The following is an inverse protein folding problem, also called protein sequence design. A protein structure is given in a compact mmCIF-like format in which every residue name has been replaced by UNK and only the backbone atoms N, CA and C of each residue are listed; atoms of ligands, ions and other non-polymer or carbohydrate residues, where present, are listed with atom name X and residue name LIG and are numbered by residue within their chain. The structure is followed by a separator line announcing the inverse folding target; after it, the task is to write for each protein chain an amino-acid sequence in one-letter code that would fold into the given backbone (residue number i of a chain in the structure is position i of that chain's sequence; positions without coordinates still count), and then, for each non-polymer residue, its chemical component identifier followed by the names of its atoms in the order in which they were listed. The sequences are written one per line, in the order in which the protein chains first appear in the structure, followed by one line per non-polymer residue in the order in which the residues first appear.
data_IF_937807376573
#
_entry.id   IF_937807376573
#
_cell.length_a   1.000
_cell.length_b   1.000
_cell.length_c   1.000
_cell.angle_alpha   90.00
_cell.angle_beta   90.00
_cell.angle_gamma   90.00
#
_symmetry.space_group_name_H-M   'P 1'
#
loop_
_entity.id
_entity.type
_entity.pdbx_description
1 polymer ?
#
# COMPACT_ATOMS: atom_id res chain seq x y z
N UNK A 1 14.98 23.17 -26.50
CA UNK A 1 15.68 22.52 -26.76
C UNK A 1 15.70 21.62 -28.29
N UNK A 2 16.62 21.60 -28.86
CA UNK A 2 16.87 20.75 -30.17
C UNK A 2 16.82 19.48 -29.83
N UNK A 3 16.11 18.35 -30.28
CA UNK A 3 16.05 17.24 -30.42
C UNK A 3 17.44 16.45 -30.68
N UNK A 4 18.01 15.10 -30.48
CA UNK A 4 19.00 14.98 -31.09
C UNK A 4 18.82 14.47 -32.65
N UNK A 5 17.75 14.56 -33.10
CA UNK A 5 17.43 14.40 -34.76
C UNK A 5 17.91 16.43 -35.31
N UNK A 6 17.64 17.29 -34.65
CA UNK A 6 17.35 18.43 -34.79
C UNK A 6 19.26 19.21 -34.52
N UNK A 7 19.95 18.29 -33.73
CA UNK A 7 21.33 18.69 -33.50
C UNK A 7 22.18 17.58 -34.77
N UNK A 8 21.72 16.66 -35.18
CA UNK A 8 22.31 16.00 -36.28
C UNK A 8 21.85 16.68 -37.77
N UNK A 9 20.58 17.35 -38.00
CA UNK A 9 20.66 18.18 -38.54
C UNK A 9 21.26 19.29 -39.09
N UNK A 10 21.88 20.02 -37.97
CA UNK A 10 22.32 21.00 -37.61
C UNK A 10 23.96 21.02 -38.08
N UNK A 11 24.21 19.68 -37.46
CA UNK A 11 26.03 19.15 -37.21
C UNK A 11 25.81 18.76 -38.94
N UNK A 12 25.37 18.33 -39.57
CA UNK A 12 25.40 17.93 -41.14
C UNK A 12 25.16 18.80 -41.62
N UNK A 13 24.33 19.89 -41.69
CA UNK A 13 23.99 21.16 -42.93
C UNK A 13 25.64 21.96 -42.62
N UNK A 14 25.84 22.24 -41.66
CA UNK A 14 27.41 23.31 -41.33
C UNK A 14 28.54 22.40 -42.15
N UNK A 15 29.09 21.40 -42.29
CA UNK A 15 30.11 21.01 -42.83
C UNK A 15 29.52 20.90 -44.25
N UNK A 16 28.21 20.71 -45.01
CA UNK A 16 27.57 20.20 -45.99
C UNK A 16 28.01 21.65 -46.90
N UNK A 17 27.14 23.03 -45.85
CA UNK A 17 27.06 24.40 -46.61
C UNK A 17 28.57 24.69 -47.14
N UNK A 18 29.52 24.54 -45.96
CA UNK A 18 31.11 24.82 -46.49
C UNK A 18 31.73 24.43 -47.32
N UNK A 19 31.07 22.58 -47.71
CA UNK A 19 32.05 22.15 -48.96
C UNK A 19 31.54 22.68 -50.05
N UNK A 20 30.04 22.78 -50.38
CA UNK A 20 29.11 23.38 -51.06
C UNK A 20 29.80 24.26 -51.74
N UNK A 21 30.06 25.13 -50.82
CA UNK A 21 30.62 26.74 -51.10
C UNK A 21 31.94 26.52 -51.82
N UNK A 22 32.77 25.58 -51.11
CA UNK A 22 34.12 25.41 -51.25
C UNK A 22 34.80 24.90 -53.02
N UNK A 23 34.00 23.62 -53.20
CA UNK A 23 34.24 23.12 -54.19
C UNK A 23 33.14 23.55 -55.31
N UNK A 24 32.00 24.83 -55.11
CA UNK A 24 31.41 25.26 -56.37
C UNK A 24 29.96 24.91 -56.71
N UNK A 25 29.26 24.17 -56.02
CA UNK A 25 28.47 22.95 -56.01
C UNK A 25 27.29 24.06 -55.30
N UNK A 26 26.43 24.30 -55.85
CA UNK A 26 25.28 25.01 -55.87
C UNK A 26 24.28 23.99 -54.61
N UNK A 27 23.72 22.63 -55.55
CA UNK A 27 23.04 21.85 -54.70
C UNK A 27 23.48 21.37 -53.41
N UNK A 28 23.96 20.86 -52.82
CA UNK A 28 24.71 20.89 -51.51
C UNK A 28 24.58 22.24 -50.28
N UNK A 29 24.90 23.39 -51.07
CA UNK A 29 24.60 24.48 -50.16
C UNK A 29 23.37 25.07 -50.24
N UNK A 30 22.41 24.63 -51.36
CA UNK A 30 20.98 25.01 -51.09
C UNK A 30 20.19 23.86 -49.86
N UNK A 31 20.33 22.78 -50.39
CA UNK A 31 20.02 21.41 -49.08
C UNK A 31 20.52 21.80 -47.58
N UNK A 32 21.53 22.05 -47.30
CA UNK A 32 22.34 22.79 -46.31
C UNK A 32 21.73 24.06 -45.42
N UNK A 33 21.21 24.79 -46.60
CA UNK A 33 20.50 26.01 -46.22
C UNK A 33 19.07 25.97 -45.86
N UNK A 34 18.32 24.71 -46.39
CA UNK A 34 17.52 24.20 -46.08
C UNK A 34 16.62 23.38 -44.32
N UNK A 35 17.97 22.89 -44.47
CA UNK A 35 18.23 21.84 -43.35
C UNK A 35 18.26 22.54 -41.91
N UNK A 36 19.14 24.13 -41.83
CA UNK A 36 19.57 25.08 -41.37
C UNK A 36 18.15 25.74 -40.86
N UNK A 37 17.58 25.99 -42.19
CA UNK A 37 16.28 26.79 -41.84
C UNK A 37 15.41 26.04 -41.31
N UNK A 38 15.30 24.60 -41.63
CA UNK A 38 14.73 23.97 -41.02
C UNK A 38 14.39 23.93 -39.54
N UNK A 39 15.44 23.81 -39.04
CA UNK A 39 15.85 23.61 -38.05
C UNK A 39 15.85 25.21 -37.26
N UNK A 40 15.69 26.42 -37.73
CA UNK A 40 15.56 27.62 -37.13
C UNK A 40 13.90 27.77 -36.95
N UNK A 41 13.23 27.14 -38.03
CA UNK A 41 11.73 27.45 -38.20
C UNK A 41 11.36 26.15 -36.43
N UNK A 42 12.02 25.21 -36.69
CA UNK A 42 11.29 24.62 -35.85
C UNK A 42 11.35 24.87 -34.20
N UNK A 43 13.23 25.81 -33.88
CA UNK A 43 13.27 26.57 -32.65
C UNK A 43 12.17 27.67 -32.69
N UNK A 44 11.80 28.56 -33.64
CA UNK A 44 10.42 29.42 -33.59
C UNK A 44 9.34 28.77 -33.26
N UNK A 45 8.86 28.20 -33.72
CA UNK A 45 7.84 26.83 -33.42
C UNK A 45 7.46 26.31 -32.02
N UNK A 46 8.55 26.24 -31.21
CA UNK A 46 8.58 26.00 -30.26
C UNK A 46 8.32 27.13 -29.02
N UNK A 47 8.47 28.19 -29.48
CA UNK A 47 8.84 29.47 -28.81
C UNK A 47 7.85 29.88 -28.07
N UNK A 48 6.62 29.86 -28.55
CA UNK A 48 5.32 30.43 -28.04
C UNK A 48 5.18 29.43 -26.67
N UNK A 49 4.93 30.49 -25.56
CA UNK A 49 4.73 29.53 -24.54
C UNK A 49 2.94 29.85 -23.73
N UNK A 50 2.38 28.38 -24.07
CA UNK A 50 1.00 28.33 -23.42
C UNK A 50 1.00 28.73 -22.21
N UNK A 51 0.44 29.29 -21.83
CA UNK A 51 -0.37 30.40 -20.52
C UNK A 51 -1.44 29.37 -20.03
N UNK A 52 -0.97 28.10 -19.56
CA UNK A 52 -1.97 27.00 -18.83
C UNK A 52 -1.99 27.16 -17.32
N UNK A 53 -3.32 27.20 -16.70
CA UNK A 53 -3.56 26.79 -15.59
C UNK A 53 -3.34 25.60 -14.93
N UNK A 54 -3.57 25.12 -14.09
CA UNK A 54 -3.27 23.05 -14.62
C UNK A 54 -3.45 22.95 -13.06
N UNK A 55 -5.03 22.28 -13.00
CA UNK A 55 -5.05 21.71 -11.28
C UNK A 55 -5.66 20.00 -11.70
N UNK A 56 -4.77 19.53 -10.67
CA UNK A 56 -5.07 18.07 -10.82
C UNK A 56 -5.59 17.76 -9.38
N UNK A 57 -6.88 16.88 -9.30
CA UNK A 57 -7.22 16.13 -8.75
C UNK A 57 -7.39 14.51 -8.58
N UNK A 58 -6.77 13.39 -7.72
CA UNK A 58 -7.10 12.06 -7.67
C UNK A 58 -7.92 11.52 -6.70
N UNK A 59 -8.90 10.80 -7.27
CA UNK A 59 -10.24 10.36 -6.74
C UNK A 59 -10.26 8.77 -7.11
N UNK A 60 -10.10 8.09 -5.93
CA UNK A 60 -9.64 8.02 -4.72
C UNK A 60 -8.66 8.37 -4.24
N UNK A 61 -7.81 8.76 -3.24
CA UNK A 61 -6.63 8.76 -3.32
C UNK A 61 -5.88 7.74 -2.47
N UNK A 62 -6.51 7.14 -2.31
CA UNK A 62 -6.19 6.11 -1.76
C UNK A 62 -7.50 4.70 -2.10
N UNK A 63 -6.78 3.97 -2.56
CA UNK A 63 -7.28 2.63 -3.36
C UNK A 63 -6.87 1.44 -3.18
N UNK A 64 -7.53 0.11 -3.29
CA UNK A 64 -7.23 -1.07 -3.31
C UNK A 64 -6.21 -1.48 -4.33
N UNK A 65 -5.65 -2.40 -4.57
CA UNK A 65 -4.57 -2.77 -5.66
C UNK A 65 -5.54 -3.53 -6.79
N UNK A 66 -5.60 -2.89 -8.14
CA UNK A 66 -6.58 -3.36 -9.10
C UNK A 66 -7.84 -2.74 -8.89
N UNK A 67 -8.21 -1.64 -7.81
CA UNK A 67 -9.56 -0.70 -8.17
C UNK A 67 -8.98 0.55 -8.86
N UNK A 68 -10.36 0.89 -9.49
CA UNK A 68 -10.05 2.18 -10.48
C UNK A 68 -9.11 3.11 -9.94
N UNK A 69 -8.29 3.51 -10.18
CA UNK A 69 -8.65 5.47 -9.60
C UNK A 69 -8.37 6.42 -10.96
N UNK A 70 -8.74 7.40 -10.91
CA UNK A 70 -8.64 8.45 -11.56
C UNK A 70 -7.94 9.55 -11.33
N UNK A 71 -7.04 10.31 -12.32
CA UNK A 71 -6.92 11.59 -12.45
C UNK A 71 -7.59 12.18 -13.13
N UNK A 72 -8.23 13.24 -12.32
CA UNK A 72 -8.60 14.65 -13.36
C UNK A 72 -8.06 16.07 -13.63
N UNK A 73 -7.36 16.18 -14.77
CA UNK A 73 -7.02 17.33 -14.77
C UNK A 73 -7.90 18.62 -14.93
N UNK A 74 -7.78 19.84 -14.37
CA UNK A 74 -8.24 20.87 -15.34
C UNK A 74 -7.50 21.67 -15.67
N UNK A 75 -7.75 22.06 -17.01
CA UNK A 75 -6.48 22.58 -17.65
C UNK A 75 -7.52 24.04 -18.10
N UNK A 76 -7.15 25.18 -17.99
CA UNK A 76 -7.71 26.59 -18.36
C UNK A 76 -6.28 27.27 -19.26
N UNK A 77 -6.40 27.64 -20.15
CA UNK A 77 -5.97 27.91 -21.04
C UNK A 77 -6.23 29.72 -20.99
N UNK A 78 -4.93 30.18 -20.15
CA UNK A 78 -5.17 31.94 -19.85
C UNK A 78 -4.40 32.71 -20.96
N UNK A 79 -3.63 32.12 -22.29
CA UNK A 79 -3.20 32.73 -23.29
C UNK A 79 -3.97 32.47 -24.54
N UNK A 80 -3.26 32.48 -25.92
CA UNK A 80 -3.36 32.66 -26.96
C UNK A 80 -4.17 31.16 -27.22
N UNK A 81 -4.59 30.68 -28.11
CA UNK A 81 -5.41 29.05 -28.49
C UNK A 81 -3.98 28.60 -28.43
N UNK A 82 -4.36 27.16 -27.58
CA UNK A 82 -2.89 26.40 -27.66
C UNK A 82 -3.51 24.92 -28.36
N UNK A 83 -2.81 24.71 -29.42
CA UNK A 83 -2.90 23.70 -30.93
C UNK A 83 -1.36 22.66 -30.36
N UNK A 84 -1.98 21.62 -30.76
CA UNK A 84 -0.56 20.55 -30.65
C UNK A 84 0.27 20.30 -29.77
N UNK A 85 -0.53 19.97 -28.46
CA UNK A 85 0.19 19.68 -27.08
C UNK A 85 -0.01 18.08 -26.60
N UNK A 86 1.17 17.54 -26.49
CA UNK A 86 1.31 16.41 -25.60
C UNK A 86 1.50 16.33 -24.15
N UNK A 87 0.41 15.87 -23.36
CA UNK A 87 0.65 15.42 -22.32
C UNK A 87 0.98 14.73 -21.62
N UNK A 88 1.89 14.68 -20.76
CA UNK A 88 2.18 13.46 -20.28
C UNK A 88 2.15 13.65 -18.68
N UNK A 89 1.46 12.62 -17.56
CA UNK A 89 1.65 12.33 -16.44
C UNK A 89 2.13 11.59 -15.47
N UNK A 90 3.44 12.13 -14.66
CA UNK A 90 4.38 10.98 -13.94
C UNK A 90 3.18 10.28 -12.80
N UNK A 91 3.05 8.97 -13.23
CA UNK A 91 2.44 8.54 -12.17
C UNK A 91 3.51 6.65 -12.31
N UNK A 92 3.90 7.32 -10.82
CA UNK A 92 5.41 6.30 -10.44
C UNK A 92 6.23 6.03 -11.41
N UNK A 93 6.47 4.75 -11.63
CA UNK A 93 7.57 4.63 -12.93
C UNK A 93 7.32 4.87 -14.58
N UNK A 94 6.00 4.65 -14.23
CA UNK A 94 5.64 5.04 -16.07
C UNK A 94 4.86 6.60 -16.30
N UNK A 95 5.05 7.18 -17.15
CA UNK A 95 4.13 8.33 -17.74
C UNK A 95 2.88 7.80 -18.20
N UNK A 96 1.98 8.63 -17.82
CA UNK A 96 0.60 8.57 -18.74
C UNK A 96 0.12 9.34 -19.21
N UNK A 97 -0.22 9.22 -21.04
CA UNK A 97 -0.70 9.38 -21.94
C UNK A 97 -1.67 10.33 -21.50
N UNK A 98 -1.81 11.68 -21.38
CA UNK A 98 -3.18 12.34 -21.19
C UNK A 98 -3.41 13.16 -23.03
N UNK A 99 -4.81 13.24 -23.17
CA UNK A 99 -4.73 13.89 -24.66
C UNK A 99 -5.45 14.99 -24.13
N UNK A 100 -4.95 16.32 -24.11
CA UNK A 100 -5.47 17.52 -23.65
C UNK A 100 -6.08 17.92 -25.17
N UNK A 101 -7.69 18.26 -25.25
CA UNK A 101 -8.10 18.54 -26.32
C UNK A 101 -7.12 19.77 -26.68
N UNK A 102 -7.66 20.44 -27.79
CA UNK A 102 -7.39 21.85 -28.02
C UNK A 102 -7.90 22.84 -27.23
N UNK A 103 -7.42 23.91 -27.01
CA UNK A 103 -7.82 25.04 -25.65
C UNK A 103 -7.83 26.28 -26.51
N UNK A 104 -9.40 27.06 -26.66
CA UNK A 104 -9.69 28.07 -27.24
C UNK A 104 -9.02 29.07 -25.72
N UNK A 105 -8.24 30.26 -26.34
CA UNK A 105 -8.04 31.75 -25.29
C UNK A 105 -9.67 31.79 -24.42
N UNK A 106 -8.75 31.67 -23.09
CA UNK A 106 -9.76 31.49 -22.26
C UNK A 106 -10.62 30.26 -21.62
N UNK A 107 -10.42 29.33 -22.20
CA UNK A 107 -11.39 27.78 -22.65
C UNK A 107 -10.65 26.89 -21.06
N UNK A 108 -11.46 26.01 -20.60
CA UNK A 108 -11.11 25.26 -19.24
C UNK A 108 -11.62 23.60 -19.99
N UNK A 109 -11.07 23.06 -20.13
CA UNK A 109 -11.41 21.38 -20.14
C UNK A 109 -11.13 20.49 -19.13
N UNK A 110 -11.77 19.77 -18.40
CA UNK A 110 -11.56 18.44 -17.93
C UNK A 110 -10.82 17.14 -18.35
N UNK A 111 -9.85 16.64 -18.39
CA UNK A 111 -9.31 15.51 -18.81
C UNK A 111 -9.47 14.40 -17.96
N UNK A 112 -9.92 13.45 -18.12
CA UNK A 112 -10.48 11.99 -17.42
C UNK A 112 -9.26 11.54 -17.46
N UNK A 113 -7.95 10.57 -16.85
CA UNK A 113 -7.45 9.42 -17.07
C UNK A 113 -7.48 8.23 -16.00
N UNK A 114 -6.56 7.43 -16.35
CA UNK A 114 -6.84 6.49 -15.11
C UNK A 114 -5.18 6.21 -14.90
N UNK A 115 -5.11 5.25 -13.35
CA UNK A 115 -4.04 5.82 -12.58
C UNK A 115 -3.58 4.50 -12.78
N UNK A 116 -2.15 4.15 -12.44
CA UNK A 116 -1.83 2.34 -12.39
C UNK A 116 -2.22 1.97 -10.99
N UNK A 117 -2.98 1.02 -11.06
CA UNK A 117 -3.04 0.57 -9.31
C UNK A 117 -2.53 -0.52 -9.23
N UNK A 118 -1.51 -1.95 -10.50
CA UNK A 118 -1.68 -2.79 -10.24
C UNK A 118 -0.54 -3.41 -9.28
N UNK A 119 0.02 -2.71 -8.83
CA UNK A 119 0.73 -2.47 -7.35
C UNK A 119 0.91 -1.77 -6.35
N UNK A 120 0.83 -2.40 -5.47
CA UNK A 120 0.51 -1.81 -4.07
C UNK A 120 1.82 -0.44 -3.96
N UNK A 121 2.01 0.44 -2.89
CA UNK A 121 2.78 1.21 -2.61
C UNK A 121 2.31 2.88 -2.83
N UNK A 122 3.29 3.79 -2.49
CA UNK A 122 3.07 5.12 -2.46
C UNK A 122 3.55 5.61 -4.30
N UNK A 123 2.55 6.04 -4.98
CA UNK A 123 2.74 6.12 -6.36
C UNK A 123 2.51 7.92 -6.33
N UNK A 124 3.95 8.54 -6.52
CA UNK A 124 3.64 10.12 -6.64
C UNK A 124 2.96 9.90 -8.41
N UNK A 125 2.11 10.72 -8.11
CA UNK A 125 1.61 11.49 -9.52
C UNK A 125 1.83 13.03 -9.62
N UNK A 126 2.16 13.08 -10.55
CA UNK A 126 2.94 14.26 -11.38
C UNK A 126 4.58 14.67 -11.38
N UNK A 127 4.82 15.49 -11.66
CA UNK A 127 4.22 16.72 -11.77
C UNK A 127 3.23 16.64 -14.18
N UNK A 128 2.50 17.22 -13.97
CA UNK A 128 2.08 16.99 -15.54
C UNK A 128 3.28 17.88 -16.30
N UNK A 129 3.75 16.66 -17.72
CA UNK A 129 4.48 17.47 -18.71
C UNK A 129 3.87 17.66 -19.49
N UNK A 130 3.60 18.79 -20.15
CA UNK A 130 3.23 19.33 -21.49
C UNK A 130 4.54 19.28 -22.07
N UNK A 131 4.40 18.26 -23.48
CA UNK A 131 5.51 18.75 -24.49
C UNK A 131 4.97 19.26 -25.53
N UNK A 132 5.87 20.36 -26.13
CA UNK A 132 5.49 21.34 -27.22
C UNK A 132 6.76 20.78 -28.60
N UNK A 133 6.18 19.76 -29.23
CA UNK A 133 7.56 19.59 -30.58
C UNK A 133 6.74 20.22 -31.71
N UNK A 134 7.42 20.05 -33.12
CA UNK A 134 7.85 20.88 -34.32
C UNK A 134 7.29 19.54 -34.76
N UNK A 135 6.42 19.79 -36.14
CA UNK A 135 6.01 19.23 -36.80
C UNK A 135 6.95 18.19 -37.71
N UNK A 136 8.08 18.65 -37.55
CA UNK A 136 9.26 17.42 -37.68
C UNK A 136 10.34 16.85 -36.90
N UNK A 137 9.93 17.32 -35.47
CA UNK A 137 10.50 16.97 -34.49
C UNK A 137 12.03 17.63 -34.35
N UNK A 138 12.59 18.39 -34.93
CA UNK A 138 13.60 19.03 -34.88
C UNK A 138 13.94 19.59 -33.60
N UNK A 139 13.30 20.30 -33.17
CA UNK A 139 12.97 20.96 -31.56
C UNK A 139 11.98 20.22 -31.10
N UNK A 140 12.13 20.17 -29.41
CA UNK A 140 11.05 19.83 -28.51
C UNK A 140 11.06 21.02 -27.32
N UNK A 141 10.17 21.53 -26.47
CA UNK A 141 10.32 22.06 -25.33
C UNK A 141 8.90 21.17 -24.45
N UNK A 142 9.45 21.32 -23.26
CA UNK A 142 8.77 20.18 -22.30
C UNK A 142 8.68 21.68 -21.26
N UNK A 143 7.64 21.78 -20.09
CA UNK A 143 6.99 22.60 -19.08
C UNK A 143 6.76 21.06 -18.20
N UNK A 144 6.54 21.89 -16.83
CA UNK A 144 6.24 20.63 -15.56
C UNK A 144 4.76 21.81 -14.92
N UNK A 145 3.64 21.10 -14.71
CA UNK A 145 2.78 21.53 -14.49
C UNK A 145 2.03 21.26 -13.01
N UNK A 146 2.20 21.52 -11.67
CA UNK A 146 1.35 21.07 -10.74
C UNK A 146 2.41 20.70 -9.91
N UNK A 147 1.89 20.40 -8.51
CA UNK A 147 2.64 19.86 -7.81
C UNK A 147 2.44 18.20 -7.76
N UNK A 148 3.47 17.34 -7.26
CA UNK A 148 3.22 16.25 -7.38
C UNK A 148 2.29 15.51 -6.39
N UNK A 149 1.53 14.78 -6.42
CA UNK A 149 0.12 14.20 -5.39
C UNK A 149 0.76 13.08 -5.14
N UNK A 150 0.50 12.25 -3.84
CA UNK A 150 0.74 11.02 -3.79
C UNK A 150 -0.65 10.41 -3.88
N UNK A 151 -0.94 9.10 -4.57
CA UNK A 151 -2.00 8.22 -4.77
C UNK A 151 -1.31 6.76 -3.85
N UNK A 152 -2.03 6.74 -2.32
CA UNK A 152 -1.70 5.70 -1.70
C UNK A 152 -2.45 3.95 -2.38
N UNK A 153 -1.83 3.37 -2.90
CA UNK A 153 -2.11 1.53 -3.33
C UNK A 153 -1.98 0.78 -2.22
N UNK A 154 -3.26 0.59 -1.26
CA UNK A 154 -3.05 -0.42 -0.65
C UNK A 154 -3.35 -2.09 -1.12
N UNK A 155 -3.00 -2.85 -0.01
CA UNK A 155 -3.19 -4.15 0.02
C UNK A 155 -4.40 -4.52 -0.49
N UNK A 156 -5.28 -5.95 -1.39
CA UNK A 156 -6.34 -6.21 -1.40
C UNK A 156 -6.79 -6.82 0.11
N UNK A 157 -7.98 -6.60 0.61
CA UNK A 157 -8.43 -7.60 1.63
C UNK A 157 -10.08 -8.27 1.35
N UNK A 158 -10.10 -9.38 1.74
CA UNK A 158 -11.47 -10.17 2.11
C UNK A 158 -11.63 -10.07 3.29
N UNK A 159 -13.04 -10.42 3.81
CA UNK A 159 -13.64 -10.31 5.19
C UNK A 159 -13.57 -11.73 5.49
N UNK A 160 -12.74 -11.42 6.79
CA UNK A 160 -12.28 -12.55 7.20
C UNK A 160 -12.86 -12.72 8.70
N UNK A 161 -13.84 -13.85 9.00
CA UNK A 161 -14.38 -14.05 10.12
C UNK A 161 -13.10 -14.27 11.32
N UNK A 162 -13.13 -13.10 12.86
CA UNK A 162 -12.33 -13.34 13.69
C UNK A 162 -12.24 -14.70 14.14
N UNK A 163 -10.71 -14.91 14.57
CA UNK A 163 -10.17 -15.99 14.85
C UNK A 163 -10.49 -16.35 16.32
N UNK A 164 -11.54 -17.17 16.77
CA UNK A 164 -11.84 -17.09 18.21
C UNK A 164 -10.62 -18.16 19.06
N UNK A 165 -10.22 -17.24 19.89
CA UNK A 165 -9.47 -17.49 21.09
C UNK A 165 -10.18 -17.80 21.80
N UNK A 166 -9.25 -19.39 22.43
CA UNK A 166 -9.51 -20.10 24.16
C UNK A 166 -9.90 -19.54 25.24
N UNK A 167 -9.66 -18.02 25.03
CA UNK A 167 -9.71 -17.17 26.36
C UNK A 167 -11.36 -16.30 25.39
N UNK A 168 -11.73 -16.11 24.80
CA UNK A 168 -12.73 -15.23 24.15
C UNK A 168 -14.03 -15.63 24.51
N UNK A 169 -14.43 -17.21 24.76
CA UNK A 169 -15.53 -18.00 25.54
C UNK A 169 -15.59 -17.02 26.67
N UNK A 170 -14.59 -16.57 27.66
CA UNK A 170 -15.09 -16.10 28.84
C UNK A 170 -15.70 -14.40 28.80
N UNK A 171 -16.17 -13.98 27.45
CA UNK A 171 -16.22 -12.91 27.59
C UNK A 171 -17.98 -12.82 27.21
N UNK A 172 -18.60 -13.76 27.28
CA UNK A 172 -20.29 -13.35 27.13
C UNK A 172 -20.66 -13.02 28.08
N UNK A 173 -20.60 -11.40 28.29
CA UNK A 173 -21.28 -10.90 29.36
C UNK A 173 -22.02 -9.46 27.98
N UNK A 174 -23.22 -9.04 28.36
CA UNK A 174 -23.72 -8.50 27.35
C UNK A 174 -23.24 -6.76 26.33
N UNK A 175 -22.51 -7.27 25.72
CA UNK A 175 -21.62 -6.13 24.79
C UNK A 175 -22.79 -5.21 25.19
N UNK A 176 -22.19 -4.25 25.69
CA UNK A 176 -22.65 -2.60 25.63
C UNK A 176 -22.10 -2.04 24.22
N UNK A 177 -21.80 -1.52 23.41
CA UNK A 177 -21.76 -0.62 22.41
C UNK A 177 -20.45 0.22 22.29
N UNK A 178 -19.95 0.44 23.63
CA UNK A 178 -19.11 1.53 24.11
C UNK A 178 -18.29 1.09 25.35
N UNK A 179 -16.99 0.23 25.20
CA UNK A 179 -16.16 0.19 26.09
C UNK A 179 -15.02 0.32 25.36
N UNK A 180 -14.02 1.45 26.21
CA UNK A 180 -12.87 1.65 25.94
C UNK A 180 -12.10 0.55 26.13
N UNK A 181 -11.04 0.58 25.46
CA UNK A 181 -9.69 -0.63 25.92
C UNK A 181 -9.30 -0.36 27.35
N UNK A 182 -9.69 -1.30 28.61
CA UNK A 182 -9.41 -1.54 29.56
C UNK A 182 -10.27 -1.55 30.57
N UNK A 183 -11.39 -1.95 30.52
CA UNK A 183 -12.52 -2.46 31.37
C UNK A 183 -12.13 -3.38 32.11
N UNK A 184 -11.98 -3.20 33.16
CA UNK A 184 -12.16 -4.05 34.27
C UNK A 184 -12.78 -4.95 34.63
N UNK A 185 -12.97 -6.32 34.47
CA UNK A 185 -13.75 -7.80 34.19
C UNK A 185 -14.13 -7.88 35.60
N UNK A 186 -15.27 -8.32 36.19
CA UNK A 186 -15.27 -9.15 36.97
C UNK A 186 -15.16 -10.18 37.19
N UNK A 187 -14.33 -10.91 37.85
CA UNK A 187 -13.24 -12.23 38.17
C UNK A 187 -13.60 -13.11 39.59
N UNK A 188 -13.68 -12.37 40.95
CA UNK A 188 -13.83 -13.15 42.09
C UNK A 188 -14.49 -11.93 42.75
N UNK A 189 -15.06 -12.44 44.18
CA UNK A 189 -15.19 -11.51 45.24
C UNK A 189 -14.62 -12.73 46.35
N UNK A 190 -13.31 -11.44 46.98
CA UNK A 190 -12.53 -11.90 48.21
C UNK A 190 -12.92 -11.02 49.33
N UNK A 191 -12.47 -11.35 50.23
CA UNK A 191 -12.61 -10.86 51.83
C UNK A 191 -11.23 -9.46 51.51
N UNK A 192 -12.19 -8.58 52.07
CA UNK A 192 -11.58 -7.15 51.74
C UNK A 192 -9.88 -7.44 52.87
N UNK A 193 -8.97 -7.05 52.84
CA UNK A 193 -7.71 -6.27 52.99
C UNK A 193 -6.89 -5.44 53.59
N UNK A 194 -7.27 -4.65 54.58
CA UNK A 194 -6.38 -3.15 54.33
C UNK A 194 -5.55 -3.25 53.48
N UNK A 195 -5.91 -2.00 52.93
CA UNK A 195 -5.03 -1.24 51.47
C UNK A 195 -6.13 -1.61 50.53
N UNK A 196 -6.98 -2.70 50.68
CA UNK A 196 -8.07 -2.28 49.12
C UNK A 196 -8.63 -0.91 49.24
N UNK A 197 -8.97 -0.47 47.73
CA UNK A 197 -9.84 0.59 47.58
C UNK A 197 -11.83 0.29 47.73
N UNK A 198 -12.04 1.03 48.76
CA UNK A 198 -13.45 0.54 48.94
C UNK A 198 -14.26 1.12 48.31
N UNK A 199 -13.93 1.55 47.29
CA UNK A 199 -14.93 1.47 46.07
C UNK A 199 -14.96 0.55 45.22
N UNK A 200 -14.08 -0.66 45.43
CA UNK A 200 -14.88 -1.79 44.74
C UNK A 200 -15.43 -2.95 45.86
N UNK A 201 -15.70 -2.49 47.25
CA UNK A 201 -16.62 -3.33 47.99
C UNK A 201 -17.54 -3.63 47.15
N UNK A 202 -18.32 -4.87 47.13
CA UNK A 202 -19.71 -5.15 46.87
C UNK A 202 -20.01 -5.79 47.75
N UNK A 203 -21.08 -4.13 48.26
CA UNK A 203 -22.07 -3.78 49.30
C UNK A 203 -22.94 -5.11 49.64
N UNK A 204 -23.66 -5.83 48.62
CA UNK A 204 -24.87 -6.90 48.60
C UNK A 204 -24.02 -7.99 49.28
N UNK A 205 -22.93 -8.74 48.84
CA UNK A 205 -22.23 -9.78 49.33
C UNK A 205 -21.78 -9.54 50.71
N UNK A 206 -21.37 -8.39 50.87
CA UNK A 206 -20.60 -7.71 52.16
C UNK A 206 -21.54 -8.40 53.46
N UNK A 207 -22.98 -7.36 53.18
CA UNK A 207 -24.39 -7.64 53.61
C UNK A 207 -25.09 -8.77 54.00
N UNK A 208 -24.41 -9.73 52.94
CA UNK A 208 -25.22 -11.15 52.88
C UNK A 208 -24.31 -11.86 54.31
N UNK A 209 -22.78 -11.96 53.85
CA UNK A 209 -21.51 -12.65 54.32
C UNK A 209 -21.54 -12.53 55.73
N UNK A 210 -21.67 -11.00 56.21
CA UNK A 210 -21.18 -10.34 57.53
C UNK A 210 -19.89 -9.99 57.00
N UNK A 211 -18.92 -9.89 56.54
CA UNK A 211 -17.68 -9.45 56.09
C UNK A 211 -17.46 -8.92 54.78
N UNK A 212 -16.24 -7.89 54.59
CA UNK A 212 -16.06 -6.68 53.61
C UNK A 212 -15.87 -7.96 52.41
N UNK A 213 -16.88 -7.64 51.42
CA UNK A 213 -16.11 -8.49 50.18
C UNK A 213 -16.10 -7.44 48.83
N UNK A 214 -14.54 -7.52 48.36
CA UNK A 214 -14.21 -6.55 47.23
C UNK A 214 -14.17 -7.06 45.91
N UNK A 215 -14.83 -6.66 44.73
CA UNK A 215 -14.25 -7.05 43.94
C UNK A 215 -13.10 -7.24 43.23
N UNK A 216 -12.67 -8.61 42.94
CA UNK A 216 -11.21 -8.66 42.56
C UNK A 216 -11.92 -8.15 40.97
N UNK A 217 -11.22 -7.41 40.28
CA UNK A 217 -11.48 -7.26 38.95
C UNK A 217 -10.06 -7.46 38.35
N UNK A 218 -9.83 -8.31 36.93
CA UNK A 218 -8.98 -8.65 35.82
C UNK A 218 -9.19 -7.76 34.86
N UNK A 219 -8.16 -6.95 34.61
CA UNK A 219 -7.77 -6.42 33.17
C UNK A 219 -8.54 -7.20 31.52
N UNK A 220 -9.42 -7.16 31.88
CA UNK A 220 -9.59 -8.17 30.38
C UNK A 220 -8.67 -7.56 29.11
N UNK A 221 -7.67 -7.34 29.13
CA UNK A 221 -7.04 -7.30 27.75
C UNK A 221 -7.46 -8.24 26.54
N UNK A 222 -7.68 -7.50 26.13
CA UNK A 222 -8.76 -8.31 24.20
C UNK A 222 -7.39 -9.24 23.78
N UNK A 223 -7.60 -10.51 23.49
CA UNK A 223 -6.53 -11.63 23.13
C UNK A 223 -6.25 -10.70 21.64
N UNK A 224 -4.82 -10.39 21.70
CA UNK A 224 -3.98 -9.44 20.37
C UNK A 224 -3.81 -10.38 19.78
N UNK A 225 -4.20 -10.22 17.98
CA UNK A 225 -3.83 -11.12 16.76
C UNK A 225 -2.65 -10.51 16.22
N UNK A 226 -1.53 -11.21 16.31
CA UNK A 226 -0.19 -11.31 16.02
C UNK A 226 -0.13 -11.86 14.68
N UNK A 227 0.26 -11.19 13.52
CA UNK A 227 0.34 -11.21 12.37
C UNK A 227 1.56 -11.33 12.12
N UNK A 228 2.21 -12.25 11.62
CA UNK A 228 4.09 -12.30 11.11
C UNK A 228 3.68 -12.64 9.85
N UNK A 229 4.97 -11.70 8.77
CA UNK A 229 5.26 -12.16 7.54
C UNK A 229 6.26 -11.96 7.25
N UNK A 230 6.26 -12.99 6.63
CA UNK A 230 7.56 -13.24 6.13
C UNK A 230 8.18 -12.71 4.67
N UNK A 231 9.12 -11.75 5.13
CA UNK A 231 9.57 -10.95 4.18
C UNK A 231 11.23 -10.94 3.28
N UNK A 232 11.43 -12.45 3.56
CA UNK A 232 12.84 -13.01 3.34
C UNK A 232 12.50 -12.77 1.69
N UNK A 233 14.13 -12.33 0.85
CA UNK A 233 13.79 -12.66 -0.64
C UNK A 233 13.83 -14.50 -1.00
N UNK A 234 14.38 -15.24 -0.39
CA UNK A 234 14.37 -16.20 -0.49
C UNK A 234 13.18 -17.33 -0.25
N UNK A 235 12.39 -16.33 0.30
CA UNK A 235 10.86 -17.14 0.66
C UNK A 235 9.99 -16.67 -0.62
N UNK A 236 10.43 -15.86 -1.30
CA UNK A 236 9.63 -15.76 -2.39
C UNK A 236 9.72 -15.15 -3.76
N UNK A 237 10.75 -16.56 -4.44
CA UNK A 237 10.77 -16.59 -5.63
C UNK A 237 10.11 -15.80 -6.85
N UNK A 238 8.78 -15.64 -6.71
CA UNK A 238 7.82 -15.06 -7.51
C UNK A 238 7.68 -13.52 -6.87
N UNK A 239 7.68 -12.37 -7.05
CA UNK A 239 7.23 -11.15 -6.65
C UNK A 239 6.17 -11.59 -6.47
N UNK A 240 4.63 -11.39 -7.17
CA UNK A 240 3.58 -11.82 -7.23
C UNK A 240 2.77 -12.62 -6.18
N UNK A 241 3.70 -13.62 -5.82
CA UNK A 241 3.39 -14.49 -4.40
C UNK A 241 3.54 -13.52 -3.25
N UNK A 242 4.46 -13.06 -3.33
CA UNK A 242 4.75 -12.09 -2.18
C UNK A 242 3.83 -10.61 -1.61
N UNK A 243 3.26 -10.33 -3.15
CA UNK A 243 1.88 -9.13 -2.99
C UNK A 243 0.86 -10.23 -2.93
N UNK A 244 0.26 -11.40 -2.82
CA UNK A 244 -0.35 -12.56 -2.40
C UNK A 244 -0.54 -12.28 -1.02
N UNK A 245 1.05 -12.61 -0.54
CA UNK A 245 1.30 -12.82 1.01
C UNK A 245 0.58 -11.76 1.87
N UNK A 246 1.10 -10.09 1.20
CA UNK A 246 0.67 -9.65 1.93
C UNK A 246 -0.81 -8.74 1.73
N UNK A 247 -1.74 -9.47 0.36
CA UNK A 247 -3.16 -9.22 0.86
C UNK A 247 -3.45 -10.40 1.79
N UNK A 248 -2.77 -11.67 2.01
CA UNK A 248 -3.38 -12.66 2.94
C UNK A 248 -3.50 -12.02 4.54
N UNK A 249 -1.61 -10.95 4.58
CA UNK A 249 -1.87 -10.37 5.97
C UNK A 249 -2.56 -9.61 6.41
N UNK A 250 -2.92 -8.11 5.12
CA UNK A 250 -3.80 -7.59 5.22
C UNK A 250 -5.24 -7.91 5.84
N UNK A 251 -5.62 -9.23 5.23
CA UNK A 251 -6.99 -9.74 5.19
C UNK A 251 -7.26 -9.97 6.42
N UNK A 252 -6.25 -10.90 7.26
CA UNK A 252 -6.41 -11.22 8.71
C UNK A 252 -6.44 -10.12 9.50
N UNK A 253 -5.26 -9.36 9.28
CA UNK A 253 -5.41 -8.28 10.16
C UNK A 253 -6.59 -7.32 10.10
N UNK A 254 -7.33 -6.68 8.64
CA UNK A 254 -8.79 -6.38 8.70
C UNK A 254 -9.72 -7.09 9.72
N UNK A 255 -9.57 -8.54 8.89
CA UNK A 255 -10.91 -9.05 10.21
C UNK A 255 -10.82 -9.10 11.63
N UNK A 256 -9.74 -9.02 12.26
CA UNK A 256 -8.94 -8.58 13.98
C UNK A 256 -9.76 -6.87 13.97
N UNK A 257 -9.02 -5.91 13.27
CA UNK A 257 -9.55 -4.60 13.39
C UNK A 257 -10.87 -4.13 13.04
N UNK A 258 -11.75 -5.05 12.21
CA UNK A 258 -12.56 -4.67 12.19
C UNK A 258 -13.81 -5.43 13.34
N UNK A 259 -12.97 -6.68 13.89
CA UNK A 259 -13.99 -7.14 15.25
C UNK A 259 -13.56 -5.96 16.61
N UNK A 260 -12.98 -5.25 16.68
CA UNK A 260 -11.95 -3.93 17.88
C UNK A 260 -11.26 -4.45 18.66
N UNK A 261 -10.29 -5.50 17.73
CA UNK A 261 -9.24 -6.48 18.76
C UNK A 261 -7.68 -5.88 18.17
N UNK A 262 -6.99 -6.19 19.65
CA UNK A 262 -5.47 -5.40 18.84
C UNK A 262 -5.14 -5.93 18.06
N UNK A 263 -4.10 -5.55 16.86
CA UNK A 263 -3.60 -6.08 15.93
C UNK A 263 -1.96 -5.81 16.06
N UNK A 264 -1.23 -7.02 16.11
CA UNK A 264 0.20 -6.71 16.01
C UNK A 264 0.90 -6.94 14.52
N UNK A 265 1.60 -6.61 13.78
CA UNK A 265 1.99 -6.91 12.42
C UNK A 265 3.48 -6.96 12.91
N UNK A 266 4.26 -8.07 12.10
CA UNK A 266 5.45 -8.59 12.35
C UNK A 266 6.33 -8.52 10.97
N UNK A 267 7.62 -8.14 10.67
CA UNK A 267 8.46 -8.47 9.75
C UNK A 267 9.60 -9.28 10.38
N UNK A 268 10.22 -9.74 9.49
CA UNK A 268 11.89 -10.08 9.88
C UNK A 268 12.44 -9.07 10.90
N UNK A 269 12.44 -7.96 10.37
CA UNK A 269 13.35 -6.15 10.76
C UNK A 269 12.22 -6.18 12.21
N UNK A 270 11.27 -6.81 12.56
CA UNK A 270 10.75 -6.49 13.73
C UNK A 270 9.16 -5.83 13.73
N UNK A 271 8.76 -4.94 14.76
CA UNK A 271 7.32 -4.30 14.60
C UNK A 271 7.01 -3.98 13.34
N UNK A 272 5.98 -3.46 12.58
CA UNK A 272 5.26 -3.08 11.53
C UNK A 272 4.35 -1.80 11.76
N UNK A 273 3.58 -2.68 12.33
CA UNK A 273 2.50 -1.79 13.37
C UNK A 273 2.15 -2.42 14.73
N UNK A 274 1.53 -2.50 15.57
CA UNK A 274 1.13 -2.39 17.23
C UNK A 274 -0.34 -1.68 17.42
N UNK A 275 -1.88 -2.22 17.23
CA UNK A 275 -2.95 -1.78 17.65
C UNK A 275 -3.57 -2.16 18.76
N UNK A 276 -4.22 -0.92 19.44
CA UNK A 276 -5.09 -1.28 20.67
C UNK A 276 -6.40 -1.68 20.64
N UNK A 277 -7.16 -2.13 19.44
CA UNK A 277 -8.32 -2.00 19.26
C UNK A 277 -9.37 -1.03 19.02
N UNK A 278 -9.48 -0.20 17.54
CA UNK A 278 -10.12 0.67 18.03
C UNK A 278 -10.69 1.00 16.39
N UNK A 279 -11.38 1.66 15.94
CA UNK A 279 -11.91 2.36 14.92
C UNK A 279 -11.31 2.77 13.52
N UNK A 280 -10.18 3.36 14.18
CA UNK A 280 -8.64 3.67 12.72
C UNK A 280 -7.35 2.71 12.54
N UNK A 281 -7.95 1.77 13.54
CA UNK A 281 -6.54 0.94 13.45
C UNK A 281 -7.27 -0.21 12.22
N UNK A 282 -7.82 0.31 11.62
CA UNK A 282 -7.89 -0.94 10.19
C UNK A 282 -7.14 -0.03 9.11
N UNK A 283 -7.35 1.46 9.32
CA UNK A 283 -6.62 2.37 8.22
C UNK A 283 -4.96 2.67 8.31
N UNK A 284 -4.74 2.10 9.91
CA UNK A 284 -3.15 2.37 10.03
C UNK A 284 -2.69 1.17 9.67
N UNK A 285 -3.01 -0.10 10.09
CA UNK A 285 -2.77 -1.09 8.83
C UNK A 285 -2.61 -1.23 7.83
N UNK A 286 -3.43 -1.53 6.99
CA UNK A 286 -3.73 -1.24 5.70
C UNK A 286 -2.12 -0.39 5.50
N UNK A 287 -2.02 0.93 5.32
CA UNK A 287 -1.39 1.99 5.25
C UNK A 287 0.66 1.51 5.95
N UNK A 288 0.16 0.91 6.69
CA UNK A 288 1.79 0.27 7.38
C UNK A 288 2.34 -0.77 6.54
N UNK A 289 0.74 -1.69 5.68
CA UNK A 289 1.13 -2.95 4.70
C UNK A 289 1.55 -2.56 3.27
N UNK A 290 0.81 -0.90 3.30
CA UNK A 290 1.24 -0.79 1.44
C UNK A 290 2.84 -0.72 1.51
N UNK A 291 4.03 0.16 2.38
CA UNK A 291 5.11 0.06 1.95
C UNK A 291 6.07 -1.08 2.27
N UNK A 292 5.65 -2.17 2.94
CA UNK A 292 6.28 -3.43 2.84
C UNK A 292 6.45 -4.05 1.43
N UNK A 293 8.30 -3.77 1.56
CA UNK A 293 9.02 -4.59 0.59
C UNK A 293 9.57 -6.20 0.86
N UNK A 294 9.79 -6.74 0.16
CA UNK A 294 10.85 -7.94 0.19
C UNK A 294 12.24 -6.79 0.79
N UNK A 295 12.69 -7.79 1.88
CA UNK A 295 13.99 -7.35 2.13
C UNK A 295 15.12 -8.11 2.39
N UNK A 296 16.37 -7.66 1.86
CA UNK A 296 17.61 -8.59 2.13
C UNK A 296 17.78 -8.48 3.75
N UNK A 297 17.92 -9.25 4.60
CA UNK A 297 17.97 -9.74 5.93
C UNK A 297 18.31 -10.94 6.35
N UNK A 298 18.99 -11.41 7.42
CA UNK A 298 19.24 -12.89 7.65
C UNK A 298 18.23 -13.56 8.63
N UNK A 299 17.00 -12.87 8.87
CA UNK A 299 16.32 -12.57 9.90
C UNK A 299 15.10 -13.27 9.71
N UNK A 300 14.55 -14.60 9.77
CA UNK A 300 13.33 -15.05 9.66
C UNK A 300 12.03 -14.10 10.47
N UNK A 301 10.74 -13.93 9.87
CA UNK A 301 10.02 -12.98 10.70
C UNK A 301 9.75 -14.01 12.10
N UNK A 302 9.81 -15.24 12.21
CA UNK A 302 9.58 -16.05 13.44
C UNK A 302 10.80 -15.65 14.39
N UNK A 303 11.88 -15.05 14.09
CA UNK A 303 13.10 -14.42 15.18
C UNK A 303 12.17 -13.25 15.96
N UNK A 304 11.36 -12.53 15.52
CA UNK A 304 10.75 -11.40 15.97
C UNK A 304 9.67 -12.05 16.68
N UNK A 305 9.06 -13.18 16.71
CA UNK A 305 8.58 -13.26 17.82
C UNK A 305 8.65 -13.46 18.93
N UNK A 306 10.17 -14.19 19.47
CA UNK A 306 11.18 -14.15 20.64
C UNK A 306 10.72 -12.33 21.39
N UNK A 307 10.59 -11.32 21.22
CA UNK A 307 10.32 -10.34 21.81
C UNK A 307 8.84 -9.57 21.80
N UNK A 308 7.76 -10.56 21.28
CA UNK A 308 6.57 -10.62 21.39
C UNK A 308 5.98 -10.91 22.76
N UNK A 309 4.87 -10.81 23.49
CA UNK A 309 3.93 -10.92 24.73
C UNK A 309 3.60 -12.06 24.07
N UNK A 310 3.08 -13.01 24.98
CA UNK A 310 2.71 -14.51 24.47
C UNK A 310 0.95 -14.20 24.89
N UNK A 311 0.17 -14.94 24.26
CA UNK A 311 -1.05 -14.51 24.30
C UNK A 311 -1.79 -14.41 22.96
N UNK A 312 -2.97 -14.90 22.83
CA UNK A 312 -4.15 -14.58 21.91
C UNK A 312 -3.28 -15.32 20.74
N UNK A 313 -4.16 -14.80 19.83
CA UNK A 313 -3.82 -15.72 18.37
C UNK A 313 -2.28 -15.39 17.08
N UNK A 314 -1.72 -16.34 16.94
CA UNK A 314 -0.53 -16.69 15.52
C UNK A 314 -0.81 -16.72 14.60
N UNK A 315 -0.59 -15.99 14.08
CA UNK A 315 -0.83 -16.16 12.36
C UNK A 315 0.77 -15.77 11.55
N UNK A 316 0.90 -16.93 11.24
CA UNK A 316 2.02 -16.75 10.12
C UNK A 316 2.00 -16.75 8.81
N UNK A 317 2.43 -16.37 8.22
CA UNK A 317 2.10 -15.84 6.35
C UNK A 317 3.61 -16.10 5.68
N UNK A 318 3.59 -17.05 5.17
CA UNK A 318 5.28 -17.84 4.78
C UNK A 318 5.20 -18.43 3.36
N UNK A 319 5.85 -18.90 1.99
CA UNK A 319 6.09 -19.86 1.52
C UNK A 319 6.31 -20.68 2.03
N UNK A 320 7.10 -21.44 2.12
CA UNK A 320 8.13 -22.54 2.58
C UNK A 320 7.66 -22.97 4.01
N UNK A 321 8.36 -24.58 3.76
CA UNK A 321 8.30 -25.48 5.34
C UNK A 321 9.37 -25.07 6.23
N UNK A 322 10.08 -24.61 5.92
CA UNK A 322 11.53 -24.20 7.24
C UNK A 322 11.22 -23.54 7.75
N UNK A 323 10.25 -22.70 8.10
CA UNK A 323 9.64 -21.84 9.27
C UNK A 323 8.83 -22.94 10.33
N UNK A 324 8.25 -24.10 9.93
CA UNK A 324 7.01 -24.78 10.09
C UNK A 324 7.33 -25.28 11.84
N UNK A 325 9.14 -25.84 11.64
CA UNK A 325 9.74 -26.53 12.97
C UNK A 325 9.98 -25.01 13.92
N UNK A 326 10.24 -24.05 13.36
CA UNK A 326 10.18 -22.57 14.52
C UNK A 326 8.87 -22.33 15.09
N UNK A 327 8.22 -22.64 13.94
CA UNK A 327 6.63 -22.14 14.75
C UNK A 327 6.31 -23.19 15.69
N UNK A 328 6.54 -24.29 15.46
CA UNK A 328 6.06 -25.30 16.65
C UNK A 328 7.23 -25.08 17.70
N UNK A 329 8.25 -24.24 17.86
CA UNK A 329 9.00 -24.30 19.26
C UNK A 329 8.21 -22.96 20.07
N UNK A 330 7.66 -22.03 19.49
CA UNK A 330 6.67 -21.05 20.11
C UNK A 330 5.67 -21.25 20.51
N UNK A 331 5.20 -22.19 19.89
CA UNK A 331 3.35 -22.60 19.88
C UNK A 331 3.07 -22.53 21.22
N UNK A 332 3.42 -22.78 22.12
CA UNK A 332 2.95 -22.75 23.28
C UNK A 332 2.74 -21.98 24.35
N UNK A 333 3.26 -20.26 23.34
CA UNK A 333 3.23 -19.33 23.92
C UNK A 333 2.18 -18.40 23.25
N UNK A 334 1.27 -19.46 22.41
CA UNK A 334 -0.17 -18.35 21.83
C UNK A 334 -1.38 -19.35 22.17
N UNK A 335 -2.39 -19.19 22.25
CA UNK A 335 -3.49 -19.80 22.45
C UNK A 335 -3.88 -20.43 21.01
N UNK A 336 -3.61 -19.70 19.99
CA UNK A 336 -3.89 -20.24 18.82
C UNK A 336 -2.73 -20.16 17.87
N UNK A 337 -2.28 -21.12 16.87
CA UNK A 337 -1.37 -20.71 16.14
C UNK A 337 -1.99 -21.48 14.59
N UNK A 338 -1.83 -19.99 13.84
CA UNK A 338 -2.15 -20.54 12.13
C UNK A 338 -1.02 -20.42 11.14
N UNK A 339 -0.77 -21.55 10.14
CA UNK A 339 0.52 -20.90 9.56
C UNK A 339 -0.51 -20.90 8.16
N UNK A 340 -0.13 -19.75 6.95
CA UNK A 340 -0.86 -19.58 5.95
C UNK A 340 0.14 -19.87 4.90
N UNK A 341 0.21 -20.98 4.20
CA UNK A 341 1.60 -20.91 2.68
C UNK A 341 0.95 -20.19 1.43
N UNK A 342 1.62 -19.10 1.27
CA UNK A 342 1.20 -18.61 -0.42
C UNK A 342 1.86 -19.56 -1.13
N UNK A 343 0.95 -20.32 -1.92
CA UNK A 343 1.18 -21.14 -3.09
C UNK A 343 2.65 -21.95 -3.14
N UNK A 344 2.58 -22.54 -1.87
CA UNK A 344 3.52 -23.65 -1.56
C UNK A 344 4.01 -24.45 -2.38
N UNK A 345 5.31 -24.58 -3.08
CA UNK A 345 5.76 -25.64 -4.12
C UNK A 345 5.44 -27.11 -3.62
N UNK A 346 5.66 -27.38 -2.47
CA UNK A 346 5.62 -29.04 -1.77
C UNK A 346 4.66 -28.76 -0.67
N UNK A 347 4.08 -29.85 -0.82
CA UNK A 347 3.02 -30.12 0.16
C UNK A 347 3.72 -30.64 1.63
N UNK A 348 2.94 -30.20 2.67
CA UNK A 348 3.68 -30.43 4.28
C UNK A 348 2.65 -30.62 5.37
N UNK A 349 3.09 -31.11 6.11
CA UNK A 349 2.36 -31.56 7.19
C UNK A 349 2.34 -30.91 8.81
N UNK A 350 1.37 -30.61 9.09
CA UNK A 350 1.21 -29.50 10.04
C UNK A 350 1.64 -29.97 11.02
N UNK A 351 2.84 -29.35 12.31
CA UNK A 351 2.96 -29.89 13.62
C UNK A 351 1.86 -29.85 14.09
N UNK A 352 2.34 -30.58 15.62
CA UNK A 352 1.18 -30.61 16.79
C UNK A 352 0.97 -29.21 17.13
N UNK A 353 -0.82 -29.30 17.37
CA UNK A 353 -1.25 -28.32 17.50
C UNK A 353 -0.86 -26.78 16.69
N UNK A 354 -0.71 -26.72 15.44
CA UNK A 354 -0.33 -25.47 14.30
C UNK A 354 -1.64 -26.02 13.31
N UNK A 355 -2.18 -24.96 12.95
CA UNK A 355 -3.14 -25.08 12.04
C UNK A 355 -2.26 -24.76 10.69
N UNK A 356 -2.70 -25.43 9.60
CA UNK A 356 -1.94 -25.21 8.21
C UNK A 356 -3.02 -25.14 7.59
N UNK A 357 -2.92 -24.12 6.84
CA UNK A 357 -3.53 -23.75 5.08
C UNK A 357 -2.57 -23.25 4.03
N UNK A 358 -2.97 -23.99 2.98
CA UNK A 358 -2.19 -23.45 1.98
C UNK A 358 -3.59 -22.45 1.43
N UNK A 359 -2.48 -21.45 0.50
CA UNK A 359 -3.51 -20.34 0.03
C UNK A 359 -2.96 -20.46 -1.19
N UNK A 360 -4.16 -20.34 -2.59
CA UNK A 360 -3.32 -20.43 -3.91
C UNK A 360 -4.08 -18.76 -4.16
N UNK A 361 -5.06 -18.01 -3.61
CA UNK A 361 -5.76 -17.02 -4.22
C UNK A 361 -6.32 -16.45 -2.90
N UNK A 362 -7.03 -15.27 -3.03
CA UNK A 362 -7.99 -14.81 -1.43
C UNK A 362 -9.09 -15.10 -1.50
N UNK A 363 -9.69 -16.29 -2.52
CA UNK A 363 -10.82 -16.72 -2.67
C UNK A 363 -10.91 -18.27 -1.67
N UNK A 364 -9.77 -18.83 -2.42
CA UNK A 364 -9.49 -19.74 -1.00
C UNK A 364 -8.81 -19.56 -0.31
N UNK A 365 -8.46 -18.59 0.24
CA UNK A 365 -8.61 -18.16 1.41
C UNK A 365 -9.71 -18.45 2.64
N UNK A 366 -10.38 -17.13 1.92
CA UNK A 366 -11.99 -17.24 2.54
C UNK A 366 -12.58 -18.75 2.96
N UNK A 367 -11.95 -20.02 1.78
CA UNK A 367 -12.97 -20.90 2.24
C UNK A 367 -12.42 -21.63 3.28
N UNK A 368 -10.94 -21.77 2.73
CA UNK A 368 -9.86 -22.43 3.79
C UNK A 368 -9.95 -21.76 5.30
N UNK A 369 -10.08 -20.46 5.73
CA UNK A 369 -10.77 -19.88 7.00
C UNK A 369 -11.82 -20.33 7.64
N UNK A 370 -13.04 -20.68 6.90
CA UNK A 370 -14.25 -20.66 7.04
C UNK A 370 -13.86 -22.05 8.07
N UNK A 371 -13.77 -23.04 7.08
CA UNK A 371 -13.07 -24.43 7.98
C UNK A 371 -12.67 -24.16 9.38
N UNK A 372 -11.52 -23.35 9.65
CA UNK A 372 -10.55 -23.28 10.95
C UNK A 372 -11.94 -22.73 11.86
N UNK A 373 -12.90 -22.28 11.74
CA UNK A 373 -13.98 -21.85 12.51
C UNK A 373 -15.17 -22.45 12.55
N UNK A 374 -14.89 -23.80 12.22
CA UNK A 374 -16.15 -24.48 12.30
C UNK A 374 -15.62 -25.76 12.77
N UNK A 375 -14.69 -26.01 13.34
CA UNK A 375 -13.90 -27.24 13.94
C UNK A 375 -13.75 -26.90 15.69
N UNK A 376 -14.82 -27.28 16.02
CA UNK A 376 -15.03 -26.88 17.70
C UNK A 376 -14.34 -27.85 18.06
#
# INVERSE_FOLDING_TARGET
MLTPLGWGTAAVSVPLYAAGWWLGYPEPAMLAVAGLVAVVAAALWTLPRPNLDVRREIAPTKVARGEPAVGVLHVTNKGRGARGLSAYDAAGSEPVAVRVPRLRAGGTRSVTYRLPTGRRGEIPVGPLRLERADPLRLARRVREYGAPQLLLVRPRTVRLPLLPSGRAHHLEGPTSDRSPAGTATFHALREYVIGDELRHIHWKSSARTGTLMVRQLVDASLPTTTVVLEARPDAWPDPDDFELAVDVAASVAAGAAAANFPVRILTGDGPLADTRGGPDDLEVLLDRLTTVIVQDGPRSAVDALRRVRAGGSLVVVTSGVAELGRIAAVRSRFDRVVVLRVRPAEPASAPPGVQLLDVADLDGLVESWRRLGSVR
#
